data_IF_080454175031
#
_entry.id   IF_080454175031
#
_cell.length_a   1.000
_cell.length_b   1.000
_cell.length_c   1.000
_cell.angle_alpha   90.00
_cell.angle_beta   90.00
_cell.angle_gamma   90.00
#
_symmetry.space_group_name_H-M   'P 1'
#
loop_
_entity.id
_entity.type
_entity.pdbx_description
1 polymer ?
#
# COMPACT_ATOMS: atom_id res chain seq x y z
N UNK A 1 8.09 15.54 -4.30
CA UNK A 1 7.58 14.60 -2.53
C UNK A 1 6.07 15.50 -3.02
N UNK A 2 5.70 14.29 -1.84
CA UNK A 2 3.79 14.63 -1.71
C UNK A 2 3.84 14.32 -0.40
N UNK A 3 3.63 15.87 -0.02
CA UNK A 3 3.14 16.06 2.01
C UNK A 3 1.61 16.42 2.13
N UNK A 4 1.77 15.48 3.52
CA UNK A 4 0.82 16.50 4.02
C UNK A 4 1.21 16.55 5.46
N UNK A 5 0.73 17.59 5.84
CA UNK A 5 0.88 18.59 7.18
C UNK A 5 0.08 18.52 8.37
N UNK A 6 -0.56 18.42 8.77
CA UNK A 6 -1.37 18.49 10.12
C UNK A 6 -2.75 18.58 9.69
N UNK A 7 -2.91 17.39 9.01
CA UNK A 7 -3.95 17.36 7.89
C UNK A 7 -5.11 17.26 8.67
N UNK A 8 -6.63 17.92 8.40
CA UNK A 8 -7.54 17.65 8.90
C UNK A 8 -8.35 17.33 7.85
N UNK A 9 -9.59 16.64 8.21
CA UNK A 9 -10.47 16.66 7.67
C UNK A 9 -12.15 16.18 8.19
N UNK A 10 -12.86 16.76 8.13
CA UNK A 10 -14.18 16.61 8.78
C UNK A 10 -15.46 16.75 7.75
N UNK A 11 -16.27 15.66 7.61
CA UNK A 11 -17.13 15.53 7.06
C UNK A 11 -18.83 15.58 8.55
N UNK A 12 -19.60 16.64 8.38
CA UNK A 12 -20.69 16.67 9.64
C UNK A 12 -19.98 16.32 10.82
N UNK A 13 -20.33 15.73 11.44
CA UNK A 13 -20.01 14.92 13.18
C UNK A 13 -18.85 14.50 12.67
N UNK A 14 -18.50 13.78 11.61
CA UNK A 14 -16.82 12.71 11.88
C UNK A 14 -15.31 13.02 11.32
N UNK A 15 -14.73 13.35 12.17
CA UNK A 15 -13.55 13.47 12.02
C UNK A 15 -12.77 12.30 11.34
N UNK A 16 -12.63 12.29 10.09
CA UNK A 16 -11.91 11.49 9.13
C UNK A 16 -10.41 11.33 9.03
N UNK A 17 -9.63 12.75 9.25
CA UNK A 17 -8.44 12.47 9.22
C UNK A 17 -8.11 13.70 9.78
N UNK A 18 -7.21 13.33 11.35
CA UNK A 18 -6.90 14.19 12.82
C UNK A 18 -5.43 14.45 13.05
N UNK A 19 -5.11 15.46 12.28
CA UNK A 19 -3.96 16.04 12.65
C UNK A 19 -2.66 14.81 12.02
N UNK A 20 -3.11 14.39 10.95
CA UNK A 20 -2.47 13.66 10.00
C UNK A 20 -0.83 14.22 9.14
N UNK A 21 0.28 13.17 9.38
CA UNK A 21 1.25 14.14 8.73
C UNK A 21 1.94 12.65 7.97
N UNK A 22 2.39 13.01 6.59
CA UNK A 22 2.78 12.14 6.39
C UNK A 22 3.59 12.40 4.80
N UNK A 23 4.58 11.97 4.64
CA UNK A 23 5.70 12.42 3.45
C UNK A 23 5.53 11.00 2.45
N UNK A 24 5.65 11.42 1.27
CA UNK A 24 5.46 10.39 -0.01
C UNK A 24 7.07 10.86 -0.97
N UNK A 25 7.74 10.10 -0.79
CA UNK A 25 9.21 9.83 -1.36
C UNK A 25 8.67 9.89 -3.12
N UNK A 26 9.99 10.48 -3.57
CA UNK A 26 10.06 10.83 -5.27
C UNK A 26 10.50 9.10 -5.37
N UNK A 27 9.92 8.48 -6.53
CA UNK A 27 10.39 7.71 -7.33
C UNK A 27 10.11 6.22 -6.19
N UNK A 28 9.29 6.08 -5.51
CA UNK A 28 8.75 4.66 -4.58
C UNK A 28 7.88 4.80 -4.79
N UNK A 29 7.40 3.08 -4.41
CA UNK A 29 6.19 2.95 -4.04
C UNK A 29 5.62 2.55 -2.53
N UNK A 30 4.64 3.49 -1.92
CA UNK A 30 4.12 3.83 -1.03
C UNK A 30 2.71 2.85 -1.12
N UNK A 31 2.81 2.28 0.12
CA UNK A 31 1.64 1.10 0.54
C UNK A 31 0.71 1.71 2.08
N UNK A 32 -0.19 2.52 1.22
CA UNK A 32 -1.23 2.96 2.65
C UNK A 32 -2.34 1.87 2.84
N UNK A 33 -2.13 1.37 4.11
CA UNK A 33 -3.07 0.08 4.78
C UNK A 33 -4.01 0.47 5.95
N UNK A 34 -4.97 0.00 5.94
CA UNK A 34 -5.85 0.28 7.37
C UNK A 34 -6.73 -0.03 6.94
N UNK A 35 -7.82 -0.76 8.11
CA UNK A 35 -9.23 -1.19 7.70
C UNK A 35 -9.87 -0.28 6.70
N UNK A 36 -11.63 -0.54 6.54
CA UNK A 36 -12.85 -0.28 5.81
C UNK A 36 -12.69 1.16 6.96
N UNK A 37 -13.33 2.28 6.40
CA UNK A 37 -13.19 3.41 6.74
C UNK A 37 -12.00 4.38 7.93
N UNK A 38 -10.97 3.96 8.02
CA UNK A 38 -10.07 4.57 8.32
C UNK A 38 -9.15 5.32 8.11
N UNK A 39 -9.75 5.93 6.93
CA UNK A 39 -10.08 7.37 6.14
C UNK A 39 -8.97 7.19 4.63
N UNK A 40 -8.12 6.20 4.26
CA UNK A 40 -7.67 5.79 2.74
C UNK A 40 -7.95 6.33 1.87
N UNK A 41 -8.82 6.67 1.40
CA UNK A 41 -9.73 6.93 0.09
C UNK A 41 -10.07 9.06 0.31
N UNK A 42 -9.93 8.99 1.71
CA UNK A 42 -10.23 10.60 2.36
C UNK A 42 -9.05 11.21 2.23
N UNK A 43 -7.40 10.80 2.91
CA UNK A 43 -6.45 10.91 2.55
C UNK A 43 -6.11 11.10 1.45
N UNK A 44 -6.02 10.33 0.05
CA UNK A 44 -5.94 10.36 -1.36
C UNK A 44 -6.52 11.31 -2.18
N UNK A 45 -8.13 11.65 -1.96
CA UNK A 45 -8.77 12.28 -2.37
C UNK A 45 -7.93 14.05 -1.97
N UNK A 46 -7.60 14.30 -0.53
CA UNK A 46 -7.01 15.12 -0.31
C UNK A 46 -5.41 15.13 -1.28
N UNK A 47 -4.93 14.86 -0.99
CA UNK A 47 -3.71 14.90 -1.84
C UNK A 47 -3.57 14.87 -3.52
N UNK A 48 -4.01 14.43 -3.74
CA UNK A 48 -5.02 14.79 -5.16
C UNK A 48 -5.92 16.18 -5.41
N UNK A 49 -5.65 16.97 -4.41
CA UNK A 49 -6.68 17.75 -4.20
C UNK A 49 -7.95 18.01 -4.39
N UNK A 50 -8.65 16.96 -4.43
CA UNK A 50 -10.33 16.62 -4.90
C UNK A 50 -10.76 17.16 -3.64
N UNK A 51 -10.71 16.83 -2.51
CA UNK A 51 -10.96 17.72 -1.31
C UNK A 51 -10.14 19.21 -0.58
N UNK A 52 -10.86 20.13 -0.33
CA UNK A 52 -10.07 20.63 0.60
C UNK A 52 -9.81 20.29 2.10
N UNK A 53 -9.03 20.65 2.91
CA UNK A 53 -8.97 20.28 4.18
C UNK A 53 -9.36 21.04 4.89
N UNK A 54 -9.50 20.95 6.41
CA UNK A 54 -9.97 21.90 7.24
C UNK A 54 -9.32 22.24 7.62
N UNK A 55 -8.30 21.66 7.67
CA UNK A 55 -6.52 21.94 8.54
C UNK A 55 -5.36 21.35 8.00
N UNK A 56 -4.42 22.33 8.08
CA UNK A 56 -3.15 21.95 7.67
C UNK A 56 -3.22 21.59 6.16
N UNK A 57 -2.39 21.45 5.26
CA UNK A 57 -2.07 21.61 3.91
C UNK A 57 -1.60 20.30 3.31
N UNK A 58 -1.91 20.15 2.45
CA UNK A 58 -1.19 18.71 1.06
C UNK A 58 -0.14 19.69 0.04
N UNK A 59 1.01 19.61 0.19
CA UNK A 59 1.83 20.15 -0.91
C UNK A 59 2.53 19.20 -1.86
N UNK A 60 2.78 19.63 -2.84
CA UNK A 60 3.30 18.80 -4.09
C UNK A 60 4.98 19.56 -4.28
N UNK A 61 5.93 18.91 -4.19
CA UNK A 61 7.10 19.91 -4.41
C UNK A 61 7.51 21.14 -3.31
N UNK A 62 6.55 21.56 -2.48
CA UNK A 62 6.39 22.50 -1.25
C UNK A 62 4.91 23.73 -2.08
N UNK A 63 4.57 23.26 -3.02
CA UNK A 63 3.52 24.37 -3.93
C UNK A 63 1.81 23.50 -2.98
N UNK A 64 1.25 24.70 -2.60
CA UNK A 64 0.22 23.65 -2.50
C UNK A 64 -0.68 23.14 -3.48
N UNK A 65 -1.55 22.08 -3.33
CA UNK A 65 -1.90 20.92 -4.28
C UNK A 65 -3.45 21.81 -4.39
N UNK A 66 -4.42 22.22 -3.62
CA UNK A 66 -5.78 22.66 -3.52
C UNK A 66 -5.81 23.60 -4.61
N UNK A 67 -7.14 23.80 -5.57
CA UNK A 67 -6.94 24.83 -6.66
C UNK A 67 -5.89 24.82 -7.84
N UNK A 68 -4.75 24.58 -8.03
CA UNK A 68 -3.29 24.11 -8.46
C UNK A 68 -3.43 23.44 -9.58
N UNK A 69 -3.38 24.01 -10.77
CA UNK A 69 -3.97 23.13 -11.88
C UNK A 69 -2.69 22.25 -12.34
N UNK A 70 -1.36 22.94 -12.10
CA UNK A 70 -0.19 22.69 -12.90
C UNK A 70 -0.04 21.06 -11.86
N UNK A 71 -0.23 21.35 -10.53
CA UNK A 71 0.38 20.04 -9.75
C UNK A 71 -0.70 18.76 -9.91
N UNK A 72 -1.94 19.14 -10.57
CA UNK A 72 -3.17 18.38 -10.73
C UNK A 72 -2.45 17.51 -11.83
N UNK A 73 -2.09 18.21 -12.70
CA UNK A 73 -2.09 17.74 -13.90
C UNK A 73 -0.58 16.67 -13.55
N UNK A 74 0.14 16.85 -12.74
CA UNK A 74 1.05 15.52 -12.34
C UNK A 74 0.04 14.22 -11.56
N UNK A 75 -0.23 14.89 -11.05
CA UNK A 75 -0.96 13.58 -9.96
C UNK A 75 -2.28 12.75 -10.77
N UNK A 76 -1.88 11.81 -10.63
CA UNK A 76 -3.61 10.82 -11.11
C UNK A 76 -4.22 9.96 -10.00
N UNK A 77 -5.11 10.29 -9.89
CA UNK A 77 -6.09 9.76 -8.91
C UNK A 77 -7.26 8.14 -9.39
N UNK A 78 -6.87 7.23 -9.21
CA UNK A 78 -7.83 6.09 -9.43
C UNK A 78 -8.60 5.82 -8.31
N UNK A 79 -9.69 5.97 -8.16
CA UNK A 79 -10.79 5.92 -7.14
C UNK A 79 -11.10 4.23 -7.06
N UNK A 80 -11.51 3.60 -6.04
CA UNK A 80 -12.30 2.37 -5.71
C UNK A 80 -13.38 2.43 -6.45
N UNK A 81 -14.18 3.34 -5.85
CA UNK A 81 -15.72 3.55 -6.94
C UNK A 81 -15.56 3.90 -8.04
N UNK A 82 -15.49 3.50 -9.29
CA UNK A 82 -15.28 3.67 -10.79
C UNK A 82 -16.51 4.15 -11.68
N UNK A 83 -16.79 5.56 -12.29
CA UNK A 83 -17.67 6.11 -12.33
C UNK A 83 -17.41 5.97 -14.02
N UNK A 84 -18.51 5.74 -15.17
CA UNK A 84 -17.97 5.94 -16.40
C UNK A 84 -19.70 6.32 -17.00
N UNK A 85 -19.26 6.81 -17.96
CA UNK A 85 -20.69 7.28 -18.34
C UNK A 85 -21.37 6.28 -19.33
N UNK A 86 -22.78 6.25 -19.51
CA UNK A 86 -23.15 5.61 -20.13
C UNK A 86 -22.49 4.92 -21.52
N UNK A 87 -22.71 3.83 -21.89
CA UNK A 87 -22.32 3.41 -23.35
C UNK A 87 -20.86 3.90 -23.68
N UNK A 88 -19.91 4.41 -22.74
CA UNK A 88 -18.83 4.88 -22.61
C UNK A 88 -17.91 3.20 -22.62
N UNK A 89 -16.84 3.35 -23.78
CA UNK A 89 -15.37 2.28 -24.72
C UNK A 89 -14.59 2.75 -23.65
N UNK A 90 -13.50 1.94 -23.85
CA UNK A 90 -12.48 1.89 -23.37
C UNK A 90 -11.45 3.39 -23.98
N UNK A 91 -11.71 3.22 -25.30
CA UNK A 91 -11.56 4.31 -26.38
C UNK A 91 -11.98 5.62 -25.91
N UNK A 92 -13.34 5.53 -25.67
CA UNK A 92 -13.90 7.19 -24.90
C UNK A 92 -13.12 7.28 -23.77
N UNK A 93 -12.74 5.99 -22.90
CA UNK A 93 -11.88 6.66 -21.88
C UNK A 93 -10.43 6.97 -21.90
N UNK A 94 -9.71 6.40 -22.62
CA UNK A 94 -8.97 7.49 -23.36
C UNK A 94 -8.68 8.95 -23.90
N UNK A 95 -9.73 8.70 -24.49
CA UNK A 95 -10.05 9.94 -25.18
C UNK A 95 -9.96 11.27 -24.11
N UNK A 96 -10.98 10.65 -23.41
CA UNK A 96 -11.11 11.38 -21.79
C UNK A 96 -10.12 11.84 -21.48
N UNK A 97 -8.88 10.54 -21.09
CA UNK A 97 -7.93 11.30 -20.40
C UNK A 97 -6.93 11.60 -21.27
N UNK A 98 -6.63 11.82 -22.03
CA UNK A 98 -6.10 12.50 -23.24
C UNK A 98 -6.60 13.93 -23.12
N UNK A 99 -7.81 14.12 -22.91
CA UNK A 99 -7.95 15.64 -22.79
C UNK A 99 -7.96 16.34 -21.65
N UNK A 100 -7.65 15.61 -20.96
CA UNK A 100 -7.38 16.32 -19.33
C UNK A 100 -5.64 16.36 -18.71
N UNK A 101 -5.05 15.13 -19.42
CA UNK A 101 -3.60 15.45 -19.25
C UNK A 101 -2.90 15.52 -19.91
N UNK A 102 -1.43 15.80 -19.71
CA UNK A 102 -0.91 16.61 -20.74
C UNK A 102 0.35 15.57 -21.39
N UNK A 103 0.57 14.86 -20.41
CA UNK A 103 1.63 13.69 -20.82
C UNK A 103 0.65 12.38 -21.02
N UNK A 104 -0.42 12.08 -21.39
CA UNK A 104 -1.30 11.01 -21.95
C UNK A 104 -0.42 10.91 -23.44
N UNK A 105 -0.25 9.46 -23.22
CA UNK A 105 1.07 8.63 -24.47
C UNK A 105 -0.41 7.70 -25.36
N UNK A 106 -0.54 8.51 -26.56
CA UNK A 106 -1.73 7.19 -27.31
C UNK A 106 -0.60 5.91 -27.98
N UNK A 107 0.96 5.95 -28.29
CA UNK A 107 2.00 4.99 -27.78
C UNK A 107 1.52 4.20 -26.93
N UNK A 108 1.73 4.24 -25.61
CA UNK A 108 1.79 3.55 -24.60
C UNK A 108 0.23 2.86 -24.48
N UNK A 109 -0.95 3.65 -24.92
CA UNK A 109 -2.44 3.26 -25.13
C UNK A 109 -2.32 1.49 -25.99
N UNK A 110 -1.63 2.03 -27.09
CA UNK A 110 -1.55 0.78 -27.91
C UNK A 110 -0.88 -0.49 -27.57
N UNK A 111 0.28 0.05 -27.17
CA UNK A 111 1.04 -1.01 -26.28
C UNK A 111 0.04 -1.93 -25.16
N UNK A 112 -0.12 -1.34 -23.98
CA UNK A 112 -0.95 -1.79 -23.22
C UNK A 112 -2.59 -2.48 -23.43
N UNK A 113 -3.00 -2.18 -24.67
CA UNK A 113 -4.14 -2.53 -25.35
C UNK A 113 -3.83 -4.15 -25.98
N UNK A 114 -2.53 -4.22 -25.80
CA UNK A 114 -2.22 -5.74 -26.39
C UNK A 114 -1.91 -6.85 -24.75
N UNK A 115 -1.39 -5.95 -24.10
CA UNK A 115 -1.75 -6.42 -22.49
C UNK A 115 -2.54 -7.06 -21.56
N UNK A 116 -3.49 -5.75 -22.08
CA UNK A 116 -4.84 -6.46 -21.23
C UNK A 116 -6.12 -7.00 -22.38
N UNK A 117 -6.63 -8.14 -21.87
CA UNK A 117 -7.73 -8.47 -22.66
C UNK A 117 -8.83 -8.17 -22.19
N UNK A 118 -8.51 -7.06 -23.06
CA UNK A 118 -10.00 -6.17 -23.03
C UNK A 118 -10.45 -6.15 -24.04
N UNK A 119 -11.63 -6.01 -24.83
CA UNK A 119 -12.40 -5.53 -25.98
C UNK A 119 -12.68 -4.21 -25.79
N UNK A 120 -11.96 -3.26 -26.84
CA UNK A 120 -11.86 -1.56 -26.43
C UNK A 120 -13.26 -0.70 -26.65
N UNK A 121 -13.29 -1.54 -28.13
CA UNK A 121 -14.26 -1.23 -29.17
C UNK A 121 -16.57 -1.33 -27.75
N UNK A 122 -16.22 -2.01 -27.06
CA UNK A 122 -17.11 -2.54 -25.98
C UNK A 122 -17.66 -1.61 -24.98
N UNK A 123 -19.01 -1.22 -24.80
CA UNK A 123 -19.04 -0.68 -23.77
C UNK A 123 -18.63 -0.84 -22.23
N UNK A 124 -18.07 -0.15 -21.51
CA UNK A 124 -17.55 -0.61 -20.30
C UNK A 124 -18.47 -1.11 -19.04
N UNK A 125 -20.21 -0.30 -19.65
CA UNK A 125 -21.20 -0.82 -18.48
C UNK A 125 -21.58 -2.54 -18.82
N UNK A 126 -20.64 -3.23 -19.64
CA UNK A 126 -20.61 -4.86 -20.36
C UNK A 126 -19.75 -5.39 -19.11
N UNK A 127 -18.73 -4.43 -18.96
CA UNK A 127 -17.84 -5.51 -18.42
C UNK A 127 -17.71 -5.73 -16.72
N UNK A 128 -17.13 -6.77 -16.14
CA UNK A 128 -17.15 -7.24 -14.68
C UNK A 128 -16.11 -5.74 -14.33
N UNK A 129 -16.95 -6.26 -12.79
CA UNK A 129 -15.86 -5.33 -11.61
C UNK A 129 -14.47 -5.02 -12.21
N UNK A 130 -13.65 -6.39 -12.24
CA UNK A 130 -12.37 -6.77 -12.91
C UNK A 130 -12.28 -5.83 -13.89
N UNK A 131 -12.59 -6.30 -15.26
CA UNK A 131 -12.60 -5.62 -16.48
C UNK A 131 -12.34 -4.15 -16.39
N UNK A 132 -13.82 -3.85 -15.66
CA UNK A 132 -13.58 -2.05 -15.10
C UNK A 132 -12.75 -1.29 -14.74
N UNK A 133 -12.11 -2.42 -13.70
CA UNK A 133 -10.48 -1.40 -13.47
C UNK A 133 -9.46 -2.03 -13.68
N UNK A 134 -9.78 -2.88 -14.53
CA UNK A 134 -8.19 -3.19 -15.97
C UNK A 134 -8.61 -2.38 -16.71
N UNK A 135 -9.23 -1.66 -17.25
CA UNK A 135 -9.94 -0.93 -18.32
C UNK A 135 -9.00 0.85 -17.50
N UNK A 136 -9.32 1.07 -16.23
CA UNK A 136 -9.69 2.16 -15.43
C UNK A 136 -7.48 2.64 -15.64
N UNK A 137 -7.32 1.13 -14.91
CA UNK A 137 -5.61 0.89 -15.07
C UNK A 137 -4.83 0.98 -15.89
N UNK A 138 -5.54 1.17 -17.21
CA UNK A 138 -4.89 0.89 -18.79
C UNK A 138 -4.69 2.65 -18.82
N UNK A 139 -5.92 3.34 -18.69
CA UNK A 139 -6.20 5.06 -18.92
C UNK A 139 -4.77 5.27 -18.46
N UNK A 140 -5.36 5.08 -16.66
CA UNK A 140 -4.46 5.73 -15.84
C UNK A 140 -2.51 5.95 -16.63
N UNK A 141 -2.52 4.60 -16.39
CA UNK A 141 -0.34 4.68 -17.01
C UNK A 141 -0.52 5.09 -18.19
N UNK A 142 -1.57 5.45 -19.17
CA UNK A 142 -1.13 5.83 -20.31
C UNK A 142 -1.03 7.25 -20.04
N UNK A 143 -1.46 8.01 -18.69
CA UNK A 143 -1.15 9.43 -18.14
C UNK A 143 -0.08 9.79 -18.19
N UNK A 144 0.89 8.83 -18.17
CA UNK A 144 2.31 9.22 -17.81
C UNK A 144 2.44 10.41 -16.39
N UNK A 145 1.22 10.10 -15.51
CA UNK A 145 1.89 10.91 -14.50
C UNK A 145 2.73 11.15 -13.77
N UNK A 146 2.98 11.94 -12.64
CA UNK A 146 4.60 11.95 -12.10
C UNK A 146 3.90 11.27 -10.75
N UNK A 147 2.71 11.46 -10.31
CA UNK A 147 2.20 10.43 -9.05
C UNK A 147 0.99 10.31 -9.59
N UNK A 148 0.97 8.31 -9.12
CA UNK A 148 -0.05 7.88 -9.59
C UNK A 148 -0.47 7.35 -7.65
N UNK A 149 -1.76 7.92 -7.56
CA UNK A 149 -2.97 7.21 -6.09
C UNK A 149 -3.90 6.75 -6.59
N UNK A 150 -3.57 5.12 -6.51
CA UNK A 150 -4.49 3.96 -6.66
C UNK A 150 -5.26 3.45 -5.63
N UNK A 151 -6.40 3.92 -5.46
CA UNK A 151 -7.18 3.40 -4.09
C UNK A 151 -7.66 1.91 -4.96
N UNK A 152 -8.01 1.09 -3.64
CA UNK A 152 -7.68 -0.53 -3.65
C UNK A 152 -7.65 -0.74 -5.10
N UNK A 153 -6.42 -0.56 -5.84
CA UNK A 153 -6.70 -0.69 -7.09
C UNK A 153 -6.31 -2.28 -7.41
N UNK A 154 -6.15 -3.67 -6.28
CA UNK A 154 -6.12 -4.43 -6.91
C UNK A 154 -7.70 -5.25 -6.52
N UNK A 155 -7.89 -4.39 -5.93
CA UNK A 155 -9.81 -5.52 -6.05
C UNK A 155 -10.61 -5.85 -6.84
N UNK A 156 -10.93 -7.07 -7.32
CA UNK A 156 -11.48 -7.46 -8.01
C UNK A 156 -10.16 -8.21 -9.51
N UNK A 157 -9.18 -7.93 -9.22
CA UNK A 157 -8.35 -8.27 -10.11
C UNK A 157 -7.63 -9.60 -10.17
N UNK A 158 -7.86 -11.11 -11.21
CA UNK A 158 -7.40 -11.86 -11.10
C UNK A 158 -5.77 -11.73 -10.88
N UNK A 159 -5.15 -13.19 -10.48
CA UNK A 159 -3.93 -13.01 -9.93
C UNK A 159 -2.87 -12.21 -11.10
N UNK A 160 -2.96 -13.21 -11.98
CA UNK A 160 -2.37 -12.58 -13.36
C UNK A 160 -2.14 -11.65 -13.61
N UNK A 161 -3.25 -10.79 -13.88
CA UNK A 161 -3.67 -9.03 -14.03
C UNK A 161 -2.90 -8.70 -12.77
N UNK A 162 -2.84 -8.62 -11.92
CA UNK A 162 -2.45 -8.35 -10.86
C UNK A 162 -1.08 -8.32 -10.51
N UNK A 163 -0.39 -9.39 -10.90
CA UNK A 163 1.26 -9.44 -11.45
C UNK A 163 1.30 -8.66 -12.47
N UNK A 164 1.00 -8.85 -13.56
CA UNK A 164 0.89 -7.73 -14.53
C UNK A 164 1.34 -6.28 -14.38
N UNK A 165 0.23 -5.69 -13.15
CA UNK A 165 -0.23 -4.79 -13.31
C UNK A 165 1.11 -4.34 -12.12
N UNK A 166 1.44 -5.02 -11.27
CA UNK A 166 2.60 -4.42 -10.25
C UNK A 166 3.74 -4.51 -11.29
N UNK A 167 3.87 -5.67 -12.31
CA UNK A 167 5.09 -5.12 -13.38
C UNK A 167 5.54 -3.70 -13.84
N UNK A 168 3.93 -3.35 -14.46
CA UNK A 168 3.88 -2.23 -14.66
C UNK A 168 4.13 -0.90 -14.26
N UNK A 169 4.07 -1.27 -12.80
CA UNK A 169 3.97 0.34 -11.89
C UNK A 169 5.79 0.08 -11.83
N UNK A 170 6.27 -0.85 -11.61
CA UNK A 170 7.77 -1.05 -11.68
C UNK A 170 8.15 -0.68 -12.52
N UNK A 171 8.21 -0.38 -13.49
CA UNK A 171 8.19 -0.36 -14.89
C UNK A 171 8.46 1.29 -14.90
N UNK A 172 7.05 1.84 -14.44
CA UNK A 172 7.07 3.19 -14.56
C UNK A 172 7.85 3.99 -13.36
N UNK A 173 7.99 3.43 -12.46
CA UNK A 173 9.31 3.85 -11.53
C UNK A 173 10.49 3.91 -12.39
N UNK A 174 11.10 2.85 -12.44
CA UNK A 174 12.38 2.45 -13.28
C UNK A 174 12.54 3.24 -14.03
N UNK A 175 11.63 3.73 -15.25
CA UNK A 175 11.86 4.32 -16.29
C UNK A 175 11.66 5.44 -15.89
N UNK A 176 10.86 5.65 -15.84
CA UNK A 176 10.28 7.70 -15.59
C UNK A 176 10.52 8.29 -14.17
N UNK A 177 11.00 7.66 -13.08
CA UNK A 177 10.80 7.87 -11.44
C UNK A 177 9.72 8.37 -11.54
N UNK A 178 8.49 7.57 -11.73
CA UNK A 178 7.07 7.91 -11.14
C UNK A 178 6.72 7.62 -9.55
N UNK A 179 6.03 8.35 -8.76
CA UNK A 179 5.82 7.76 -7.79
C UNK A 179 4.54 7.05 -7.20
N UNK A 180 4.28 5.92 -7.21
CA UNK A 180 2.89 5.57 -6.43
C UNK A 180 2.28 5.25 -5.03
N UNK A 181 1.51 5.64 -5.18
CA UNK A 181 0.61 5.52 -3.24
C UNK A 181 -0.44 4.43 -3.44
N UNK A 182 -0.50 3.14 -3.21
CA UNK A 182 -2.06 2.15 -3.40
C UNK A 182 -2.04 2.06 -1.64
N UNK A 183 -3.61 2.19 -1.87
CA UNK A 183 -4.06 1.71 -0.70
C UNK A 183 -4.60 0.70 -0.77
N UNK A 184 -4.79 -0.37 0.21
CA UNK A 184 -5.14 -1.75 0.37
C UNK A 184 -5.81 -1.69 1.86
N UNK A 185 -6.49 -3.05 2.55
CA UNK A 185 -7.21 -3.45 3.51
C UNK A 185 -6.12 -4.73 3.15
N UNK A 186 -5.60 -5.53 1.99
CA UNK A 186 -4.94 -6.50 2.29
C UNK A 186 -3.65 -6.39 2.44
N UNK A 187 -2.86 -6.21 3.37
CA UNK A 187 -1.32 -6.51 3.21
C UNK A 187 -0.73 -7.42 2.11
N UNK A 188 -0.85 -8.59 1.59
CA UNK A 188 0.30 -9.34 1.10
C UNK A 188 -0.02 -8.57 -0.07
N UNK A 189 -1.22 -7.96 -0.63
CA UNK A 189 -0.90 -7.82 -2.10
C UNK A 189 0.13 -6.15 -2.46
N UNK A 190 0.71 -6.10 -0.74
CA UNK A 190 1.78 -5.01 -0.86
C UNK A 190 2.75 -5.23 -0.82
N UNK A 191 3.11 -6.52 0.03
CA UNK A 191 4.26 -7.01 0.81
C UNK A 191 5.38 -6.99 -0.39
N UNK A 192 5.13 -7.19 -1.96
CA UNK A 192 6.37 -7.61 -2.80
C UNK A 192 6.72 -5.99 -3.54
N UNK A 193 5.79 -5.52 -3.05
CA UNK A 193 5.91 -3.86 -4.18
C UNK A 193 5.66 -2.83 -3.85
N UNK A 194 6.08 -2.98 -2.63
CA UNK A 194 6.10 -1.17 -1.55
C UNK A 194 7.61 -1.14 -0.96
N UNK A 195 8.06 -0.22 -1.22
CA UNK A 195 9.16 0.42 -0.32
C UNK A 195 8.55 1.10 1.03
N UNK A 196 7.64 1.83 1.10
CA UNK A 196 7.32 2.33 2.28
C UNK A 196 6.23 1.90 2.44
N UNK A 197 5.67 1.81 3.51
CA UNK A 197 4.38 1.27 4.40
C UNK A 197 3.74 2.38 5.74
N UNK A 198 2.83 2.96 5.23
CA UNK A 198 2.09 3.77 6.40
C UNK A 198 0.78 2.79 7.10
N UNK A 199 0.34 2.95 8.36
CA UNK A 199 -0.72 2.35 8.82
C UNK A 199 -2.03 3.25 9.35
N UNK A 200 -2.91 3.35 8.51
CA UNK A 200 -3.90 4.18 8.85
C UNK A 200 -5.34 3.70 9.78
N UNK A 201 -5.04 4.08 10.63
CA UNK A 201 -5.87 3.54 11.92
C UNK A 201 -7.47 4.78 12.94
N UNK A 202 -8.65 4.66 12.56
CA UNK A 202 -9.10 6.13 13.28
C UNK A 202 -8.65 7.50 12.29
N UNK A 203 -8.47 7.69 11.29
CA UNK A 203 -8.22 8.97 10.80
C UNK A 203 -6.61 9.03 11.32
N UNK A 204 -5.73 8.64 12.14
CA UNK A 204 -4.54 8.88 12.22
C UNK A 204 -4.01 7.98 11.70
N UNK A 205 -1.68 8.23 11.28
CA UNK A 205 -1.18 7.32 10.77
C UNK A 205 -0.16 6.68 12.54
N UNK A 206 -0.73 5.42 12.72
CA UNK A 206 -0.41 4.43 13.55
C UNK A 206 1.74 4.99 13.55
N UNK A 207 1.62 4.32 12.50
CA UNK A 207 3.36 4.27 11.68
C UNK A 207 3.51 4.63 10.48
N UNK A 208 4.34 4.97 10.05
CA UNK A 208 5.12 5.02 8.78
C UNK A 208 6.33 4.67 8.46
N UNK A 209 6.88 3.36 8.17
CA UNK A 209 7.83 3.23 8.07
C UNK A 209 8.49 2.66 6.67
N UNK A 210 10.14 2.26 6.51
CA UNK A 210 10.96 1.61 4.95
C UNK A 210 10.17 0.16 5.05
N UNK A 211 10.12 -0.29 4.36
CA UNK A 211 9.57 -1.82 4.83
C UNK A 211 10.61 -3.07 4.49
N UNK A 212 11.75 -2.31 4.08
CA UNK A 212 12.95 -3.20 4.64
C UNK A 212 13.30 -3.43 6.06
N UNK A 213 13.54 -1.89 6.35
CA UNK A 213 14.06 -1.27 7.90
C UNK A 213 12.98 -2.12 8.93
N UNK A 214 11.60 -2.50 8.61
CA UNK A 214 10.67 -2.80 9.02
C UNK A 214 10.82 -4.39 9.05
N UNK A 215 11.04 -4.92 7.89
CA UNK A 215 11.01 -6.37 8.21
C UNK A 215 12.93 -6.76 9.05
N UNK A 216 13.55 -5.92 8.85
CA UNK A 216 14.87 -5.78 10.11
C UNK A 216 14.57 -5.62 10.88
N UNK A 217 13.64 -5.08 12.02
CA UNK A 217 13.57 -4.97 13.23
C UNK A 217 12.45 -6.61 13.58
N UNK A 218 12.53 -7.33 13.12
CA UNK A 218 11.28 -8.41 13.91
C UNK A 218 11.91 -10.04 12.82
N UNK A 219 11.85 -10.61 13.61
CA UNK A 219 12.10 -12.44 13.22
C UNK A 219 11.22 -13.07 13.62
N UNK A 220 11.16 -14.28 12.64
CA UNK A 220 10.46 -15.67 12.97
C UNK A 220 11.35 -16.79 13.27
N UNK A 221 11.46 -17.49 14.39
CA UNK A 221 12.49 -18.75 14.51
C UNK A 221 11.40 -19.80 14.91
N UNK A 222 11.75 -20.77 14.47
CA UNK A 222 11.58 -21.99 14.34
C UNK A 222 12.63 -23.01 15.23
N UNK A 223 12.15 -23.65 16.25
CA UNK A 223 13.09 -24.56 17.03
C UNK A 223 12.81 -25.50 17.60
N UNK A 224 13.37 -26.62 17.54
CA UNK A 224 13.00 -28.08 18.97
C UNK A 224 13.90 -28.26 19.46
N UNK A 225 13.65 -28.39 21.08
CA UNK A 225 14.37 -29.21 21.90
C UNK A 225 13.65 -30.40 22.87
N UNK A 226 14.76 -31.30 22.87
CA UNK A 226 14.48 -32.30 23.84
C UNK A 226 14.16 -32.47 25.61
N UNK A 227 14.83 -31.08 25.54
CA UNK A 227 14.38 -30.33 27.44
C UNK A 227 13.96 -28.86 27.16
N UNK A 228 13.41 -28.59 28.53
CA UNK A 228 12.54 -27.41 28.95
C UNK A 228 13.24 -26.40 28.42
N UNK A 229 13.09 -25.33 27.90
CA UNK A 229 13.95 -24.05 28.01
C UNK A 229 13.04 -22.90 28.51
N UNK A 230 14.25 -22.27 29.31
CA UNK A 230 13.72 -21.14 30.49
C UNK A 230 13.65 -19.76 29.18
N UNK A 231 12.22 -19.29 28.36
CA UNK A 231 12.55 -18.57 28.16
C UNK A 231 12.45 -17.21 28.27
N UNK A 232 12.60 -17.00 29.72
CA UNK A 232 12.26 -15.75 30.56
C UNK A 232 14.01 -15.43 30.90
N UNK A 233 14.97 -16.23 30.70
CA UNK A 233 16.28 -16.40 31.05
C UNK A 233 17.21 -15.98 29.65
N UNK A 234 16.10 -15.70 28.34
CA UNK A 234 16.98 -15.95 27.10
C UNK A 234 17.21 -14.22 26.85
N UNK A 235 16.62 -13.47 27.44
CA UNK A 235 16.69 -11.61 27.30
C UNK A 235 15.84 -11.73 25.76
N UNK A 236 15.60 -12.46 24.80
CA UNK A 236 14.57 -11.83 23.69
C UNK A 236 13.45 -11.56 24.19
N UNK A 237 13.26 -10.31 22.91
CA UNK A 237 11.62 -9.72 23.23
C UNK A 237 10.88 -10.30 22.13
N UNK A 238 10.47 -11.64 23.04
CA UNK A 238 9.40 -12.28 22.39
C UNK A 238 8.18 -11.68 22.51
N UNK A 239 7.33 -11.74 21.25
CA UNK A 239 6.38 -11.26 21.09
C UNK A 239 5.16 -12.10 21.57
N UNK A 240 5.54 -13.14 20.37
CA UNK A 240 4.22 -14.18 20.26
C UNK A 240 5.12 -15.31 20.62
N UNK A 241 4.47 -16.49 21.10
CA UNK A 241 5.59 -18.06 21.04
C UNK A 241 3.84 -18.71 20.80
N UNK A 242 4.46 -19.87 20.19
CA UNK A 242 3.53 -20.83 19.91
C UNK A 242 4.10 -22.16 20.06
N UNK A 243 3.50 -23.28 20.77
CA UNK A 243 4.44 -25.04 21.07
C UNK A 243 3.40 -25.55 20.53
N UNK A 244 3.70 -26.71 19.94
CA UNK A 244 3.43 -27.68 19.38
C UNK A 244 4.47 -28.80 19.91
N UNK A 245 4.18 -29.83 20.95
CA UNK A 245 5.19 -30.67 21.14
C UNK A 245 6.43 -30.21 21.48
N UNK A 246 7.76 -30.88 20.82
CA UNK A 246 9.33 -30.00 21.21
C UNK A 246 9.08 -28.96 19.84
N UNK A 247 8.69 -28.74 18.66
CA UNK A 247 8.88 -27.54 18.51
C UNK A 247 7.95 -26.34 19.27
N UNK A 248 8.82 -25.16 18.52
CA UNK A 248 8.72 -24.02 19.20
C UNK A 248 8.53 -23.04 18.21
N UNK A 249 7.57 -21.94 17.59
CA UNK A 249 7.73 -20.63 16.83
C UNK A 249 8.06 -19.16 17.68
N UNK A 250 8.29 -18.73 17.67
CA UNK A 250 8.53 -17.85 18.23
C UNK A 250 8.46 -16.42 17.01
N UNK A 251 8.11 -15.65 17.83
CA UNK A 251 8.03 -13.70 17.04
C UNK A 251 8.36 -13.21 17.86
N UNK A 252 9.78 -12.83 17.27
CA UNK A 252 11.13 -11.89 18.23
C UNK A 252 11.26 -10.39 17.62
N UNK A 253 11.16 -9.36 18.05
CA UNK A 253 11.66 -8.17 18.11
C UNK A 253 13.36 -8.34 18.11
N UNK A 254 13.89 -7.84 16.95
CA UNK A 254 15.75 -7.93 16.80
C UNK A 254 15.62 -9.04 15.64
N UNK A 255 17.02 -8.58 15.40
CA UNK A 255 17.25 -9.43 14.17
C UNK A 255 17.50 -11.00 14.30
N UNK A 256 17.45 -11.47 13.29
CA UNK A 256 17.34 -13.03 13.07
C UNK A 256 18.77 -13.54 13.29
N UNK A 257 19.92 -12.92 13.26
CA UNK A 257 21.37 -13.35 13.41
C UNK A 257 21.35 -13.34 15.14
N UNK A 258 20.80 -11.88 15.85
CA UNK A 258 21.14 -12.05 17.42
C UNK A 258 20.43 -13.24 18.19
N UNK A 259 19.05 -13.52 17.54
CA UNK A 259 17.55 -14.29 17.98
C UNK A 259 18.54 -15.86 17.73
N UNK A 260 18.95 -15.68 16.40
CA UNK A 260 19.83 -17.62 16.13
C UNK A 260 20.80 -17.64 17.21
N UNK A 261 21.73 -16.73 17.36
CA UNK A 261 22.75 -16.60 18.24
C UNK A 261 22.41 -17.30 19.23
N UNK A 262 21.47 -16.36 20.52
CA UNK A 262 20.69 -16.83 21.63
C UNK A 262 20.16 -18.17 22.01
N UNK A 263 19.88 -18.92 21.02
CA UNK A 263 18.71 -19.89 20.93
C UNK A 263 19.65 -21.43 20.83
N UNK A 264 20.53 -20.85 19.61
CA UNK A 264 21.69 -22.18 19.31
C UNK A 264 22.88 -22.38 20.96
N UNK A 265 22.87 -21.19 21.70
CA UNK A 265 23.59 -21.45 22.64
C UNK A 265 22.76 -22.05 23.90
N UNK A 266 21.24 -22.34 23.66
CA UNK A 266 20.48 -23.38 24.85
C UNK A 266 20.57 -25.00 23.61
N UNK A 267 21.44 -24.98 22.90
CA UNK A 267 21.36 -26.31 22.50
C UNK A 267 20.12 -27.11 21.70
N UNK A 268 19.54 -26.09 20.93
CA UNK A 268 18.51 -26.82 19.83
C UNK A 268 18.43 -28.01 19.48
N UNK A 269 17.68 -29.24 19.25
CA UNK A 269 17.73 -30.25 17.94
C UNK A 269 17.72 -29.68 16.86
N UNK A 270 17.20 -28.73 16.68
CA UNK A 270 17.43 -27.49 15.45
C UNK A 270 16.59 -26.21 15.71
N UNK A 271 17.42 -25.43 15.15
CA UNK A 271 16.90 -24.16 15.46
C UNK A 271 17.13 -23.25 13.49
N UNK A 272 15.71 -22.86 12.83
CA UNK A 272 16.08 -21.98 11.79
C UNK A 272 15.08 -20.86 11.98
N UNK A 273 15.67 -19.76 11.02
CA UNK A 273 15.12 -18.04 11.00
C UNK A 273 13.77 -19.04 10.13
N UNK A 274 12.71 -18.48 9.89
CA UNK A 274 11.70 -17.99 9.05
C UNK A 274 11.46 -16.93 8.11
N UNK A 275 11.09 -16.58 7.12
CA UNK A 275 10.51 -15.33 6.22
C UNK A 275 9.43 -15.11 6.58
N UNK A 276 9.48 -13.67 7.43
CA UNK A 276 8.09 -12.83 7.89
C UNK A 276 7.38 -12.38 6.79
N UNK A 277 5.90 -12.47 6.48
CA UNK A 277 5.19 -12.03 6.36
C UNK A 277 4.51 -9.98 6.67
N UNK A 278 4.44 -9.49 5.71
CA UNK A 278 3.77 -8.27 5.95
C UNK A 278 2.88 -7.68 6.97
N UNK A 279 1.90 -9.08 6.92
CA UNK A 279 0.66 -9.07 7.85
C UNK A 279 1.47 -8.99 9.56
N UNK A 280 2.87 -10.24 9.97
CA UNK A 280 3.14 -10.55 11.13
C UNK A 280 3.67 -9.31 11.71
N UNK A 281 4.88 -8.69 10.70
CA UNK A 281 5.38 -7.68 11.49
C UNK A 281 4.44 -6.49 11.50
N UNK A 282 3.48 -6.08 11.08
CA UNK A 282 2.50 -5.33 11.44
C UNK A 282 1.69 -5.37 12.65
N UNK A 283 1.21 -6.77 12.97
CA UNK A 283 1.67 -7.71 14.23
C UNK A 283 2.07 -7.12 15.74
N UNK A 284 3.44 -7.33 15.17
CA UNK A 284 4.72 -6.84 16.11
C UNK A 284 4.74 -5.44 16.14
N UNK A 285 4.44 -4.46 15.15
CA UNK A 285 4.71 -3.02 15.38
C UNK A 285 3.41 -2.95 16.85
N UNK A 286 2.27 -3.20 16.13
CA UNK A 286 0.84 -2.70 16.84
C UNK A 286 1.06 -3.08 18.14
N UNK A 287 1.34 -4.21 18.61
CA UNK A 287 1.85 -5.34 19.73
C UNK A 287 2.67 -4.45 20.74
N UNK A 288 4.09 -3.55 19.94
CA UNK A 288 5.05 -3.04 20.56
C UNK A 288 5.14 -1.36 20.70
N UNK A 289 3.44 -0.89 19.99
CA UNK A 289 2.63 0.34 20.31
C UNK A 289 1.77 0.18 21.53
N UNK A 290 1.52 -0.94 21.97
CA UNK A 290 0.26 -1.03 22.63
C UNK A 290 -1.52 -0.86 22.32
N UNK A 291 -1.23 -1.29 20.94
CA UNK A 291 -2.53 -1.43 20.08
C UNK A 291 -3.00 -2.57 20.11
N UNK A 292 -4.07 -2.77 20.57
CA UNK A 292 -5.33 -3.81 20.34
C UNK A 292 -5.64 -4.04 18.86
N UNK A 293 -4.66 -5.12 17.80
CA UNK A 293 -5.01 -5.28 16.41
C UNK A 293 -6.21 -6.26 16.15
N UNK A 294 -7.12 -6.91 16.95
CA UNK A 294 -8.16 -7.75 16.89
C UNK A 294 -9.19 -6.86 16.12
N UNK A 295 -9.04 -6.04 15.79
CA UNK A 295 -10.31 -4.89 15.51
C UNK A 295 -9.97 -4.30 13.69
N UNK A 296 -8.16 -4.93 13.52
CA UNK A 296 -7.79 -3.59 12.37
C UNK A 296 -7.63 -4.70 11.43
N UNK A 297 -7.42 -5.87 11.37
CA UNK A 297 -6.93 -6.83 10.32
C UNK A 297 -7.99 -8.29 9.86
N UNK A 298 -9.16 -7.42 10.92
CA UNK A 298 -10.46 -8.43 10.24
C UNK A 298 -11.26 -8.43 9.53
#
# INVERSE_FOLDING_TARGET
MLRAENLVKRFEDKTALDGLNTEIRRGCIYGLVGPNGSGKSTLMRLMCGVYRPDGGRVTLEGEDIFENIAAKDRILYLSDDLYFPPKSTVEDLASFYRGLYSGFSMETYHTLCGCFPLQTDQPLSTFSKGMRRQAALLAALCCHADYLLLDEAFDGLDPVIRLMVKKLLAEEIAERGATVMISSHNLRELEDLCDQVGLLSAGRLLFEKDLDALKLGFCRVQAAYDHPVDWAATGLAILDKKERGKLVSLLVRGTAEDTLAVLEARRPLFVEALPMTLEEVFIGEMEAAGYDYSNILS
#
